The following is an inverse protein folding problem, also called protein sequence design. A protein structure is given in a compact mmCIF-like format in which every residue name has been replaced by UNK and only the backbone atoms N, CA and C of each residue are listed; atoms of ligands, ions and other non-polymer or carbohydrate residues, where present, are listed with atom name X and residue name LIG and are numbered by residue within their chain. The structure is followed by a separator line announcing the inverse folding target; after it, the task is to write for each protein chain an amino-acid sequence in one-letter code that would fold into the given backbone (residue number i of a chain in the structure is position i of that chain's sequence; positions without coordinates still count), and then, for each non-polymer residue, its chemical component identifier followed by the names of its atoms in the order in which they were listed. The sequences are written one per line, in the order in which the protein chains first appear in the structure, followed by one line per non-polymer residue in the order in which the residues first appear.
data_IF_080589454756
#
_entry.id   IF_080589454756
#
_cell.length_a   1.000
_cell.length_b   1.000
_cell.length_c   1.000
_cell.angle_alpha   90.00
_cell.angle_beta   90.00
_cell.angle_gamma   90.00
#
_symmetry.space_group_name_H-M   'P 1'
#
loop_
_entity.id
_entity.type
_entity.pdbx_description
1 polymer ?
#
# COMPACT_ATOMS: atom_id res chain seq x y z
N UNK A 1 -2.89 1.36 -3.93
CA UNK A 1 -3.01 2.18 -2.90
C UNK A 1 -2.38 1.38 -1.43
N UNK A 2 -2.35 -0.09 -1.54
CA UNK A 2 -1.40 -0.57 -0.43
C UNK A 2 0.53 -0.22 -0.59
N UNK A 3 0.05 -0.50 -1.77
CA UNK A 3 2.17 -0.82 -2.19
C UNK A 3 1.92 0.89 -2.17
N UNK A 4 1.58 1.93 -2.58
CA UNK A 4 1.99 3.39 -2.12
C UNK A 4 2.05 3.49 -0.31
N UNK A 5 1.00 3.00 0.50
CA UNK A 5 0.94 3.03 1.43
C UNK A 5 1.97 2.53 2.42
N UNK A 6 2.26 1.49 1.95
CA UNK A 6 3.59 0.77 2.53
C UNK A 6 5.35 1.56 1.77
N UNK A 7 5.23 2.12 0.59
CA UNK A 7 6.51 3.44 -0.04
C UNK A 7 6.70 4.29 0.98
N UNK A 8 5.36 4.67 1.78
CA UNK A 8 5.40 5.80 2.74
C UNK A 8 6.04 5.54 3.90
N UNK A 9 5.41 4.91 3.99
CA UNK A 9 6.13 3.61 6.01
C UNK A 9 7.07 4.01 6.34
N UNK A 10 7.91 3.25 4.95
CA UNK A 10 9.21 2.22 4.55
C UNK A 10 10.39 3.51 3.88
N UNK A 11 9.57 4.91 4.05
CA UNK A 11 10.42 6.31 3.43
C UNK A 11 10.97 6.94 4.99
N UNK A 12 9.69 7.26 5.55
CA UNK A 12 9.85 7.68 7.14
C UNK A 12 11.22 6.67 7.98
N UNK A 13 11.13 4.98 7.91
CA UNK A 13 11.63 3.99 8.64
C UNK A 13 13.48 4.44 7.77
N UNK A 14 13.18 4.68 6.91
CA UNK A 14 14.75 4.26 6.02
C UNK A 14 15.28 5.93 5.78
N UNK A 15 15.14 7.13 6.68
CA UNK A 15 15.89 8.60 6.44
C UNK A 15 15.57 9.22 4.77
N UNK A 16 14.94 8.75 4.32
CA UNK A 16 14.76 9.37 2.43
C UNK A 16 15.52 8.10 1.56
N UNK A 17 15.92 7.37 2.09
CA UNK A 17 16.66 6.72 0.66
C UNK A 17 15.42 5.59 0.06
N UNK A 18 15.24 6.38 -0.98
CA UNK A 18 13.91 6.35 -2.31
C UNK A 18 14.25 4.73 -2.75
N UNK A 19 16.03 4.43 -3.03
CA UNK A 19 16.50 3.07 -3.78
C UNK A 19 15.95 1.79 -2.68
N UNK A 20 16.44 1.78 -1.52
CA UNK A 20 15.44 0.63 -0.08
C UNK A 20 14.99 1.10 0.26
N UNK A 21 13.98 1.56 0.32
CA UNK A 21 12.37 2.01 0.60
C UNK A 21 11.78 1.12 -0.86
N UNK A 22 11.97 1.62 -1.84
CA UNK A 22 11.33 0.99 -3.03
C UNK A 22 11.13 -0.51 -3.02
N UNK A 23 12.57 -1.20 -2.82
CA UNK A 23 12.78 -2.52 -2.36
C UNK A 23 12.35 -3.24 -1.60
N UNK A 24 12.28 -2.54 -0.36
CA UNK A 24 11.68 -2.87 0.89
C UNK A 24 9.77 -3.02 0.93
N UNK A 25 9.40 -1.89 -0.06
CA UNK A 25 8.09 -2.18 -0.10
C UNK A 25 7.46 -3.18 -1.29
N UNK A 26 8.43 -3.49 -2.21
CA UNK A 26 7.97 -4.31 -3.40
C UNK A 26 7.97 -5.58 -2.71
N UNK A 27 9.74 -5.86 -1.97
CA UNK A 27 9.76 -7.11 -0.97
C UNK A 27 8.58 -7.03 -0.14
N UNK A 28 7.64 -6.74 0.83
CA UNK A 28 6.85 -6.66 1.55
C UNK A 28 5.58 -7.02 0.45
N UNK A 29 4.94 -6.20 0.14
CA UNK A 29 3.69 -6.11 -0.43
C UNK A 29 3.81 -6.58 -1.79
N UNK A 30 4.65 -6.54 -2.39
CA UNK A 30 4.79 -6.97 -3.89
C UNK A 30 4.64 -8.70 -4.01
N UNK A 31 5.48 -9.20 -2.98
CA UNK A 31 5.27 -10.60 -2.88
C UNK A 31 3.81 -11.06 -2.26
N UNK A 32 2.64 -10.10 -1.93
CA UNK A 32 1.48 -10.42 -1.25
C UNK A 32 1.05 -9.97 -2.34
N UNK A 33 1.10 -9.56 -3.41
CA UNK A 33 0.36 -9.15 -4.20
C UNK A 33 0.02 -10.11 -5.57
N UNK A 34 1.62 -10.92 -6.15
CA UNK A 34 2.34 -11.68 -6.59
C UNK A 34 1.71 -13.09 -6.25
N UNK A 35 1.23 -13.58 -4.89
CA UNK A 35 0.46 -14.67 -4.42
C UNK A 35 -1.12 -14.49 -4.64
N UNK A 36 -1.59 -13.49 -4.76
CA UNK A 36 -3.50 -12.87 -4.60
C UNK A 36 -3.35 -13.42 -6.57
N UNK A 37 -2.73 -12.98 -7.26
CA UNK A 37 -2.52 -13.22 -8.94
C UNK A 37 -2.40 -14.45 -9.08
N UNK A 38 -1.47 -15.06 -8.62
CA UNK A 38 -1.29 -16.55 -8.56
C UNK A 38 -2.70 -17.54 -8.24
N UNK A 39 -2.93 -17.37 -7.31
CA UNK A 39 -4.49 -17.79 -6.46
C UNK A 39 -5.53 -17.62 -7.48
N UNK A 40 -5.53 -16.40 -8.27
CA UNK A 40 -6.63 -15.75 -9.33
C UNK A 40 -6.23 -16.65 -10.40
N UNK A 41 -5.11 -16.78 -10.89
CA UNK A 41 -4.63 -17.22 -11.90
C UNK A 41 -4.99 -19.21 -11.96
N UNK A 42 -4.59 -19.52 -10.94
CA UNK A 42 -5.04 -21.31 -10.57
C UNK A 42 -6.57 -21.55 -10.35
N UNK A 43 -7.45 -20.52 -9.85
CA UNK A 43 -9.01 -20.10 -9.67
C UNK A 43 -9.57 -20.12 -10.75
N UNK A 44 -8.84 -19.86 -12.01
CA UNK A 44 -9.79 -19.81 -13.16
C UNK A 44 -9.18 -21.34 -14.46
N UNK A 45 -7.83 -21.56 -14.04
CA UNK A 45 -7.37 -22.73 -15.36
C UNK A 45 -8.16 -23.56 -15.68
N UNK A 46 -8.43 -24.14 -14.21
CA UNK A 46 -9.63 -25.67 -14.73
C UNK A 46 -10.64 -25.25 -14.88
N UNK A 47 -11.34 -24.16 -14.74
CA UNK A 47 -12.17 -23.66 -15.40
C UNK A 47 -12.39 -23.58 -16.66
N UNK A 48 -11.47 -22.92 -16.90
CA UNK A 48 -11.02 -22.43 -18.54
C UNK A 48 -10.77 -24.20 -19.40
N UNK A 49 -10.28 -24.91 -18.80
CA UNK A 49 -9.92 -25.91 -19.71
C UNK A 49 -11.55 -26.48 -19.84
N UNK A 50 -12.31 -27.19 -18.72
CA UNK A 50 -13.32 -27.87 -18.41
C UNK A 50 -14.72 -27.04 -19.32
N UNK A 51 -14.71 -25.66 -19.52
CA UNK A 51 -16.18 -25.27 -19.79
C UNK A 51 -16.06 -25.11 -21.33
N UNK A 52 -17.07 -26.02 -21.83
CA UNK A 52 -17.28 -25.83 -23.50
C UNK A 52 -17.67 -24.78 -23.84
N UNK A 53 -18.38 -23.91 -23.03
CA UNK A 53 -19.12 -22.84 -23.18
C UNK A 53 -17.89 -21.36 -23.01
N UNK A 54 -17.35 -21.22 -24.66
CA UNK A 54 -16.42 -20.25 -24.82
C UNK A 54 -17.08 -18.72 -24.28
N UNK A 55 -18.33 -18.35 -24.19
CA UNK A 55 -19.23 -17.04 -23.50
C UNK A 55 -18.34 -16.71 -21.84
N UNK A 56 -18.44 -18.15 -20.74
CA UNK A 56 -18.37 -17.87 -19.25
C UNK A 56 -16.70 -17.69 -19.27
N UNK A 57 -15.63 -18.23 -20.38
CA UNK A 57 -14.59 -18.51 -20.05
C UNK A 57 -13.77 -16.91 -20.61
N UNK A 58 -14.24 -16.59 -21.82
CA UNK A 58 -13.65 -15.20 -22.24
C UNK A 58 -13.93 -14.22 -20.91
N UNK A 59 -15.04 -14.05 -19.82
CA UNK A 59 -15.41 -13.56 -19.15
C UNK A 59 -14.20 -13.05 -17.93
N UNK A 60 -13.96 -14.65 -17.85
CA UNK A 60 -13.18 -15.07 -16.55
C UNK A 60 -11.85 -14.28 -16.98
N UNK A 61 -11.26 -14.59 -18.37
CA UNK A 61 -9.94 -14.32 -18.90
C UNK A 61 -9.88 -13.35 -18.97
N UNK A 62 -10.80 -12.32 -19.54
CA UNK A 62 -10.85 -10.69 -19.49
C UNK A 62 -10.12 -10.48 -18.28
N UNK A 63 -10.86 -10.95 -17.07
CA UNK A 63 -10.59 -10.42 -15.34
C UNK A 63 -9.43 -10.75 -15.24
N UNK A 64 -8.99 -12.21 -15.40
CA UNK A 64 -7.78 -11.93 -14.94
C UNK A 64 -6.36 -11.25 -16.09
N UNK A 65 -7.27 -11.03 -16.39
CA UNK A 65 -5.66 -10.23 -17.41
C UNK A 65 -5.59 -9.06 -17.12
N UNK A 66 -7.02 -8.20 -16.84
CA UNK A 66 -7.07 -7.04 -16.70
C UNK A 66 -6.39 -6.91 -15.39
N UNK A 67 -6.70 -8.10 -14.26
CA UNK A 67 -5.90 -8.09 -12.89
C UNK A 67 -4.50 -8.21 -13.04
N UNK A 68 -3.91 -8.76 -13.73
CA UNK A 68 -2.39 -9.33 -14.34
C UNK A 68 -1.55 -7.58 -14.67
N UNK A 69 -2.08 -7.65 -15.64
CA UNK A 69 -2.00 -5.98 -16.03
C UNK A 69 -1.61 -4.75 -15.06
N UNK A 70 -3.10 -4.91 -13.95
CA UNK A 70 -3.48 -3.91 -13.20
C UNK A 70 -2.09 -4.24 -11.97
N UNK A 71 -2.11 -5.51 -11.21
CA UNK A 71 -0.55 -5.79 -10.70
C UNK A 71 0.42 -5.64 -11.60
N UNK A 72 1.06 -5.69 -12.32
CA UNK A 72 1.98 -5.13 -12.67
C UNK A 72 2.34 -3.71 -13.39
N UNK A 73 1.19 -2.72 -12.93
CA UNK A 73 1.17 -1.56 -13.77
C UNK A 73 1.93 -1.35 -11.94
N UNK A 74 1.26 -1.61 -11.20
CA UNK A 74 0.93 -1.41 -9.25
C UNK A 74 2.76 -1.51 -9.12
N UNK A 75 3.12 -2.92 -9.57
CA UNK A 75 4.64 -2.97 -9.03
C UNK A 75 5.52 -2.30 -9.77
N UNK A 76 4.88 -2.03 -10.72
CA UNK A 76 6.16 -1.36 -11.73
C UNK A 76 5.95 0.15 -12.02
N UNK A 77 4.88 1.00 -12.36
CA UNK A 77 4.43 2.03 -12.30
C UNK A 77 4.69 2.88 -11.21
N UNK A 78 4.04 2.06 -10.02
CA UNK A 78 4.36 2.75 -9.10
C UNK A 78 5.61 3.14 -8.17
N UNK A 79 6.57 2.70 -8.11
CA UNK A 79 7.58 2.39 -7.47
C UNK A 79 8.47 3.54 -8.68
N UNK A 80 8.35 3.22 -9.89
CA UNK A 80 8.98 4.09 -10.69
C UNK A 80 8.18 5.70 -10.96
N UNK A 81 7.07 5.92 -10.86
CA UNK A 81 6.91 7.26 -10.43
C UNK A 81 7.30 7.50 -9.18
N UNK A 82 7.43 6.94 -7.92
CA UNK A 82 7.95 7.56 -6.83
C UNK A 82 9.67 7.90 -6.46
N UNK A 83 10.04 7.11 -8.16
CA UNK A 83 11.62 7.33 -7.91
C UNK A 83 11.96 8.80 -8.87
N UNK A 84 10.69 9.09 -10.16
CA UNK A 84 11.06 10.32 -10.82
C UNK A 84 10.26 11.77 -10.07
N UNK A 85 8.93 11.01 -9.39
CA UNK A 85 8.31 12.50 -8.98
C UNK A 85 8.53 13.04 -7.62
N UNK A 86 9.69 11.93 -6.54
CA UNK A 86 9.88 12.37 -5.44
C UNK A 86 8.87 12.91 -4.88
N UNK A 87 7.09 12.81 -4.69
CA UNK A 87 6.58 13.77 -4.44
C UNK A 87 6.64 13.76 -3.08
N UNK A 88 6.10 15.55 -2.97
CA UNK A 88 6.36 15.65 -1.46
C UNK A 88 5.51 15.47 -0.53
N UNK A 89 4.70 15.09 -1.01
CA UNK A 89 3.35 13.80 -0.08
C UNK A 89 3.97 12.91 0.61
N UNK A 90 4.98 11.99 -0.13
CA UNK A 90 5.88 10.79 0.79
C UNK A 90 6.94 11.82 2.23
N UNK A 91 7.23 13.04 1.49
CA UNK A 91 8.28 13.92 2.69
C UNK A 91 7.79 14.59 4.07
N UNK A 92 5.69 14.37 3.85
CA UNK A 92 5.36 15.58 4.89
C UNK A 92 5.08 14.93 5.85
N UNK A 93 5.37 15.06 7.08
CA UNK A 93 5.15 14.89 8.57
C UNK A 93 4.07 15.65 8.74
N UNK A 94 3.38 16.38 8.21
CA UNK A 94 2.40 17.26 8.63
C UNK A 94 1.11 16.37 9.22
N UNK A 95 0.73 15.39 8.23
CA UNK A 95 -0.75 14.45 8.18
C UNK A 95 -0.78 13.71 9.44
N UNK A 96 0.06 13.47 10.03
CA UNK A 96 -0.33 12.47 11.54
C UNK A 96 0.15 13.17 12.28
N UNK A 97 0.39 14.39 12.59
CA UNK A 97 0.20 15.54 13.77
C UNK A 97 -1.06 16.14 14.02
N UNK A 98 -2.27 15.81 13.59
CA UNK A 98 -3.50 15.96 13.64
C UNK A 98 -4.08 15.40 14.74
N UNK A 99 -3.77 13.88 15.54
CA UNK A 99 -4.05 13.54 16.48
C UNK A 99 -3.95 14.14 17.47
N UNK A 100 -2.98 14.99 18.30
CA UNK A 100 -1.91 15.05 19.29
C UNK A 100 -2.28 16.42 19.55
N UNK A 101 -3.83 16.51 20.09
CA UNK A 101 -4.41 17.51 20.67
C UNK A 101 -3.77 17.65 21.71
N UNK A 102 -3.00 18.36 22.69
CA UNK A 102 -2.04 18.76 23.56
C UNK A 102 -3.05 18.65 24.66
N UNK A 103 -3.65 17.41 25.11
CA UNK A 103 -4.42 17.04 26.58
C UNK A 103 -3.21 17.51 27.80
N UNK A 104 -1.67 18.21 27.45
CA UNK A 104 -1.25 18.27 28.79
C UNK A 104 -1.52 19.66 29.24
N UNK A 105 -2.16 20.32 28.01
CA UNK A 105 -3.09 22.21 28.42
C UNK A 105 -3.87 21.85 28.92
N UNK A 106 -4.78 21.09 29.49
CA UNK A 106 -5.56 21.03 30.41
C UNK A 106 -5.11 20.63 32.07
N UNK A 107 -3.87 20.20 31.53
CA UNK A 107 -3.46 19.17 33.24
C UNK A 107 -2.81 20.35 33.92
N UNK A 108 -2.73 21.63 33.98
CA UNK A 108 -2.82 22.83 34.51
C UNK A 108 -3.76 23.45 35.31
N UNK A 109 -4.34 23.15 36.16
CA UNK A 109 -4.92 24.18 37.25
C UNK A 109 -5.69 23.20 38.12
N UNK A 110 -5.00 22.62 39.22
CA UNK A 110 -5.85 22.91 40.52
C UNK A 110 -4.80 23.30 41.14
N UNK A 111 -4.67 23.87 42.59
CA UNK A 111 -3.83 24.41 42.92
C UNK A 111 -3.83 23.50 44.38
N UNK A 112 -3.08 23.01 45.44
CA UNK A 112 -3.13 22.07 46.61
C UNK A 112 -4.37 23.16 47.45
N UNK A 113 -5.17 22.84 48.02
CA UNK A 113 -5.79 23.33 49.56
C UNK A 113 -4.72 23.62 50.37
N UNK A 114 -4.01 24.90 50.63
CA UNK A 114 -3.32 24.99 51.63
C UNK A 114 -4.22 24.60 53.10
N UNK A 115 -2.93 23.80 53.49
CA UNK A 115 -3.30 23.65 55.36
C UNK A 115 -4.24 24.42 56.36
N UNK A 116 -5.21 23.61 56.90
CA UNK A 116 -5.23 24.26 57.89
C UNK A 116 -5.66 23.06 59.09
#
# INVERSE_FOLDING_TARGET
IYLLSRICEEFHAQDGDWGRTNVAALTTTGKAIMFTASIMVIGILPWYFMSGLKFMADMGLLLVLIMLINMVLALVVLPLIVWLLKPTFVTRDDLLVGEGADLSLYTVQDPPPANA
#
